data_IF_361637027782
#
_entry.id   IF_361637027782
#
_cell.length_a   1.000
_cell.length_b   1.000
_cell.length_c   1.000
_cell.angle_alpha   90.00
_cell.angle_beta   90.00
_cell.angle_gamma   90.00
#
_symmetry.space_group_name_H-M   'P 1'
#
loop_
_entity.id
_entity.type
_entity.pdbx_description
1 polymer ?
#
# COMPACT_ATOMS: atom_id res chain seq x y z
N UNK A 1 -17.09 -59.20 91.09
CA UNK A 1 -17.66 -58.51 91.75
C UNK A 1 -16.79 -57.60 91.48
N UNK A 2 -17.61 -56.11 90.99
CA UNK A 2 -17.77 -54.83 91.32
C UNK A 2 -16.21 -54.37 91.91
N UNK A 3 -15.66 -53.07 91.35
CA UNK A 3 -16.00 -52.07 90.53
C UNK A 3 -15.11 -51.34 90.35
N UNK A 4 -14.98 -49.98 89.02
CA UNK A 4 -14.12 -49.23 89.24
C UNK A 4 -12.80 -49.08 89.54
N UNK A 5 -11.62 -47.91 88.61
CA UNK A 5 -12.34 -46.42 88.07
C UNK A 5 -10.99 -45.84 87.52
N UNK A 6 -11.16 -44.73 87.10
CA UNK A 6 -10.15 -43.98 86.47
C UNK A 6 -9.41 -44.42 85.88
N UNK A 7 -9.08 -43.31 84.40
CA UNK A 7 -9.26 -41.69 83.91
C UNK A 7 -9.21 -41.78 82.63
N UNK A 8 -10.15 -41.23 81.38
CA UNK A 8 -9.56 -40.18 80.10
C UNK A 8 -9.91 -41.12 79.19
N UNK A 9 -10.84 -41.57 78.46
CA UNK A 9 -11.21 -40.07 77.41
C UNK A 9 -10.92 -39.91 76.49
N UNK A 10 -11.11 -40.31 75.25
CA UNK A 10 -11.45 -39.81 73.98
C UNK A 10 -10.20 -39.37 72.83
N UNK A 11 -10.73 -40.55 71.66
CA UNK A 11 -11.19 -40.28 70.39
C UNK A 11 -9.55 -39.67 69.98
N UNK A 12 -9.05 -40.30 68.85
CA UNK A 12 -8.28 -39.69 67.22
C UNK A 12 -8.86 -38.37 67.12
N UNK A 13 -8.36 -37.01 66.52
CA UNK A 13 -8.55 -35.96 66.39
C UNK A 13 -7.80 -35.22 65.99
N UNK A 14 -7.03 -35.22 64.56
CA UNK A 14 -7.54 -33.95 63.35
C UNK A 14 -6.38 -33.53 63.33
N UNK A 15 -5.60 -33.50 62.22
CA UNK A 15 -3.98 -33.03 61.71
C UNK A 15 -4.61 -31.31 62.01
N UNK A 16 -3.45 -30.59 62.45
CA UNK A 16 -3.32 -29.52 62.06
C UNK A 16 -3.81 -28.88 60.00
N UNK A 17 -4.60 -27.89 60.13
CA UNK A 17 -5.40 -27.12 58.92
C UNK A 17 -5.14 -28.01 57.64
N UNK A 18 -6.06 -28.90 56.86
CA UNK A 18 -6.53 -28.76 55.87
C UNK A 18 -6.89 -27.41 55.50
N UNK A 19 -6.72 -26.44 55.20
CA UNK A 19 -7.53 -25.51 54.83
C UNK A 19 -6.25 -24.63 53.71
N UNK A 20 -5.92 -24.95 52.86
CA UNK A 20 -5.24 -24.53 51.77
C UNK A 20 -6.52 -24.32 50.46
N UNK A 21 -7.63 -24.65 50.56
CA UNK A 21 -8.13 -24.43 49.72
C UNK A 21 -9.44 -23.69 49.61
N UNK A 22 -8.92 -22.16 49.07
CA UNK A 22 -9.41 -21.05 48.69
C UNK A 22 -8.71 -20.32 48.42
N UNK A 23 -7.61 -20.27 47.70
CA UNK A 23 -7.18 -19.44 46.61
C UNK A 23 -7.99 -18.93 45.62
N UNK A 24 -8.65 -17.60 45.35
CA UNK A 24 -9.35 -17.04 44.29
C UNK A 24 -7.99 -16.73 43.75
N UNK A 25 -7.88 -17.46 42.40
CA UNK A 25 -6.99 -17.35 41.59
C UNK A 25 -7.59 -16.57 40.27
N UNK A 26 -6.86 -16.12 39.36
CA UNK A 26 -7.45 -15.32 38.38
C UNK A 26 -8.07 -16.38 37.50
N UNK A 27 -7.79 -17.92 37.55
CA UNK A 27 -8.12 -18.84 36.67
C UNK A 27 -9.86 -19.33 37.20
N UNK A 28 -9.74 -19.01 38.52
CA UNK A 28 -10.66 -19.00 39.42
C UNK A 28 -12.85 -18.41 39.85
N UNK A 29 -12.21 -16.97 39.31
CA UNK A 29 -13.00 -15.75 39.33
C UNK A 29 -13.14 -15.24 38.11
N UNK A 30 -14.33 -15.17 38.40
CA UNK A 30 -15.78 -14.37 37.01
C UNK A 30 -15.73 -12.65 37.66
N UNK A 31 -15.11 -12.15 36.06
CA UNK A 31 -15.46 -10.93 36.63
C UNK A 31 -13.75 -9.86 36.32
N UNK A 32 -13.28 -10.72 35.56
CA UNK A 32 -11.59 -10.11 35.64
C UNK A 32 -12.02 -8.92 34.90
N UNK A 33 -11.06 -8.11 34.89
CA UNK A 33 -11.08 -6.74 33.52
C UNK A 33 -10.21 -6.82 32.47
N UNK A 34 -10.80 -6.98 31.88
CA UNK A 34 -10.40 -7.10 30.22
C UNK A 34 -8.98 -5.90 30.19
N UNK A 35 -7.84 -6.40 29.58
CA UNK A 35 -6.92 -5.98 29.61
C UNK A 35 -6.95 -5.41 28.01
N UNK A 36 -6.41 -4.50 27.58
CA UNK A 36 -6.71 -3.64 26.02
C UNK A 36 -5.74 -2.99 26.25
N UNK A 37 -4.59 -2.95 24.70
CA UNK A 37 -3.55 -2.78 24.52
C UNK A 37 -3.80 -1.40 23.54
N UNK A 38 -2.89 -0.15 24.40
CA UNK A 38 -3.56 1.06 23.62
C UNK A 38 -2.67 1.14 22.47
N UNK A 39 -2.66 0.70 21.65
CA UNK A 39 -1.67 0.86 20.63
C UNK A 39 -2.32 0.10 19.26
N UNK A 40 -2.93 1.11 18.51
CA UNK A 40 -3.47 0.27 17.62
C UNK A 40 -2.68 0.00 16.65
N UNK A 41 -1.99 -1.05 16.11
CA UNK A 41 -1.07 -1.38 15.19
C UNK A 41 -1.61 -2.01 13.45
N UNK A 42 -1.17 -0.68 12.83
CA UNK A 42 -1.81 -1.08 11.37
C UNK A 42 -1.01 -2.25 10.77
N UNK A 43 -1.81 -3.47 10.56
CA UNK A 43 -1.23 -5.01 9.95
C UNK A 43 -1.02 -4.61 7.94
N UNK A 44 -2.13 -3.62 7.65
CA UNK A 44 -1.53 -3.69 5.65
C UNK A 44 -0.73 -3.25 5.83
N UNK A 45 -0.05 -3.63 4.44
CA UNK A 45 1.00 -2.84 3.91
C UNK A 45 0.75 -1.42 3.64
N UNK A 46 1.17 0.25 3.88
CA UNK A 46 0.76 1.19 3.71
C UNK A 46 2.30 1.88 2.96
N UNK A 47 3.12 0.96 3.30
CA UNK A 47 4.60 1.69 2.00
C UNK A 47 4.02 2.00 0.51
N UNK A 48 3.87 3.76 0.34
CA UNK A 48 4.06 3.91 -1.02
C UNK A 48 5.05 4.45 -1.91
N UNK A 49 5.96 3.40 -2.24
CA UNK A 49 7.66 3.86 -2.78
C UNK A 49 7.43 5.01 -3.75
N UNK A 50 6.87 4.65 -4.83
CA UNK A 50 6.33 5.28 -6.18
C UNK A 50 5.66 6.78 -5.76
N UNK A 51 4.74 6.86 -4.69
CA UNK A 51 4.23 8.10 -4.81
C UNK A 51 4.87 9.21 -4.36
N UNK A 52 6.17 8.49 -3.00
CA UNK A 52 6.66 8.95 -2.05
C UNK A 52 8.15 9.63 -2.31
N UNK A 53 8.82 8.76 -3.03
CA UNK A 53 9.81 9.07 -4.19
C UNK A 53 9.68 9.91 -5.23
N UNK A 54 9.00 10.45 -5.71
CA UNK A 54 8.79 10.78 -7.41
C UNK A 54 8.56 12.53 -7.10
N UNK A 55 8.97 13.19 -7.62
CA UNK A 55 8.79 14.16 -7.64
C UNK A 55 7.39 15.01 -7.86
N UNK A 56 6.87 15.59 -7.19
CA UNK A 56 5.02 16.11 -7.36
C UNK A 56 5.41 17.62 -8.07
N UNK A 57 4.94 17.58 -9.34
CA UNK A 57 4.26 18.89 -10.03
C UNK A 57 2.98 19.18 -10.33
N UNK A 58 2.62 20.20 -10.44
CA UNK A 58 0.82 20.53 -10.40
C UNK A 58 1.13 20.73 -11.49
N UNK A 59 -0.09 19.66 -11.88
CA UNK A 59 -0.96 20.33 -13.32
C UNK A 59 -1.93 21.08 -13.68
N UNK A 60 -1.98 22.35 -14.89
CA UNK A 60 -2.78 23.56 -14.92
C UNK A 60 -3.70 23.07 -15.83
N UNK A 61 -4.13 21.91 -16.37
CA UNK A 61 -5.84 21.68 -16.64
C UNK A 61 -5.44 20.17 -16.79
N UNK A 62 -6.79 19.60 -16.79
CA UNK A 62 -7.10 17.78 -16.41
C UNK A 62 -5.98 16.97 -17.73
N UNK A 63 -6.13 17.25 -18.40
CA UNK A 63 -5.01 16.64 -19.53
C UNK A 63 -4.01 17.41 -19.36
N UNK A 64 -2.26 16.38 -18.80
CA UNK A 64 -1.23 16.56 -19.40
C UNK A 64 -0.71 16.72 -20.55
N UNK A 65 0.15 17.20 -21.10
CA UNK A 65 1.23 17.04 -22.48
C UNK A 65 2.70 17.14 -22.29
N UNK A 66 3.51 16.19 -22.99
CA UNK A 66 4.48 16.65 -23.19
C UNK A 66 4.97 16.72 -24.01
N UNK A 67 5.71 16.52 -24.68
CA UNK A 67 6.33 16.86 -25.89
C UNK A 67 7.94 16.41 -26.24
N UNK A 68 7.75 15.16 -27.30
CA UNK A 68 9.22 14.17 -27.32
C UNK A 68 9.35 14.36 -28.88
N UNK A 69 10.65 14.50 -28.69
CA UNK A 69 11.69 14.54 -30.14
C UNK A 69 12.58 13.48 -30.73
N UNK A 70 12.40 13.38 -31.70
CA UNK A 70 13.53 12.29 -31.96
C UNK A 70 14.47 12.20 -33.16
N UNK A 71 16.01 12.32 -32.73
CA UNK A 71 17.25 12.61 -33.98
C UNK A 71 17.05 11.04 -35.24
N UNK A 72 16.72 11.91 -36.40
CA UNK A 72 17.08 10.97 -37.45
C UNK A 72 18.18 9.98 -37.21
N UNK A 73 17.41 8.38 -37.66
CA UNK A 73 19.06 7.15 -37.06
C UNK A 73 20.26 7.78 -37.72
N UNK A 74 21.37 6.71 -37.39
CA UNK A 74 22.08 7.01 -38.26
C UNK A 74 22.78 6.56 -39.77
N UNK A 75 23.02 7.15 -40.67
CA UNK A 75 22.80 6.47 -42.10
C UNK A 75 24.66 6.40 -42.34
N UNK A 76 24.62 5.69 -43.33
CA UNK A 76 26.09 5.47 -43.84
C UNK A 76 26.59 6.76 -44.71
N UNK A 77 25.95 8.08 -44.88
CA UNK A 77 25.80 8.91 -45.67
C UNK A 77 27.64 9.22 -46.10
N UNK A 78 28.49 8.61 -47.12
CA UNK A 78 29.12 9.15 -47.89
C UNK A 78 29.08 10.11 -49.23
N UNK A 79 29.68 11.09 -49.10
CA UNK A 79 28.97 12.37 -49.70
C UNK A 79 31.03 12.09 -51.20
N UNK A 80 30.49 11.91 -51.85
CA UNK A 80 31.59 12.28 -53.22
C UNK A 80 32.01 13.69 -53.29
N UNK A 81 33.25 13.89 -53.61
CA UNK A 81 34.02 14.84 -53.89
C UNK A 81 33.30 16.18 -54.52
N UNK A 82 33.03 17.03 -54.48
CA UNK A 82 31.89 18.01 -55.45
C UNK A 82 30.56 17.71 -55.88
N UNK A 83 29.67 17.26 -55.20
CA UNK A 83 28.71 16.48 -55.19
C UNK A 83 27.27 17.52 -54.56
N UNK A 84 26.62 18.22 -55.16
CA UNK A 84 25.71 19.03 -54.22
C UNK A 84 25.07 18.24 -52.86
N UNK A 85 24.44 19.88 -52.24
CA UNK A 85 23.80 19.31 -51.48
C UNK A 85 22.70 18.63 -51.16
N UNK A 86 22.46 17.47 -50.66
CA UNK A 86 21.56 16.82 -51.27
C UNK A 86 20.08 17.74 -50.16
N UNK A 87 18.42 17.54 -50.08
CA UNK A 87 17.78 18.08 -49.50
C UNK A 87 17.72 16.84 -48.32
N UNK A 88 18.90 17.22 -47.18
CA UNK A 88 19.15 16.72 -46.04
C UNK A 88 18.00 17.59 -44.68
N UNK A 89 16.68 18.23 -45.10
CA UNK A 89 15.73 18.65 -44.04
C UNK A 89 15.01 17.64 -43.44
N UNK A 90 15.96 17.45 -42.02
CA UNK A 90 14.96 16.95 -41.03
C UNK A 90 13.77 17.56 -41.00
N UNK A 91 12.63 17.34 -41.24
CA UNK A 91 11.30 18.31 -41.01
C UNK A 91 10.45 17.69 -40.37
N UNK A 92 11.07 16.67 -39.15
CA UNK A 92 10.45 16.16 -38.12
C UNK A 92 9.67 17.17 -36.87
N UNK A 93 8.56 17.23 -36.51
CA UNK A 93 8.04 18.08 -35.60
C UNK A 93 7.81 16.71 -34.51
N UNK A 94 7.99 17.65 -33.31
CA UNK A 94 8.02 16.95 -31.80
C UNK A 94 6.09 16.21 -31.30
N UNK A 95 6.80 14.94 -31.71
CA UNK A 95 5.21 14.35 -31.11
C UNK A 95 4.98 14.92 -29.99
N UNK A 96 3.79 14.81 -29.68
CA UNK A 96 2.59 15.13 -28.25
C UNK A 96 2.39 13.93 -27.77
N UNK A 97 2.44 13.28 -26.53
CA UNK A 97 2.37 12.43 -25.65
C UNK A 97 1.43 13.09 -24.40
N UNK A 98 0.60 11.96 -24.05
CA UNK A 98 -0.80 12.99 -23.58
C UNK A 98 -0.84 11.83 -22.10
N UNK A 99 -1.38 12.44 -21.10
CA UNK A 99 -2.13 12.05 -19.91
C UNK A 99 -3.21 12.37 -19.34
N UNK A 100 -3.78 11.93 -18.40
CA UNK A 100 -5.10 12.15 -17.79
C UNK A 100 -4.69 12.23 -15.97
N UNK A 101 -4.87 13.52 -15.43
CA UNK A 101 -5.31 13.60 -14.06
C UNK A 101 -6.27 12.34 -13.60
N UNK A 102 -6.26 12.21 -12.68
CA UNK A 102 -7.38 11.19 -11.85
C UNK A 102 -8.22 11.24 -10.65
N UNK A 103 -9.36 11.50 -10.20
CA UNK A 103 -9.63 11.86 -8.57
C UNK A 103 -9.75 10.40 -7.83
N UNK A 104 -9.07 10.42 -6.67
CA UNK A 104 -9.38 9.84 -6.02
C UNK A 104 -10.12 9.90 -4.98
N UNK A 105 -11.55 9.00 -4.16
CA UNK A 105 -12.06 9.27 -2.77
C UNK A 105 -11.98 8.07 -1.77
N UNK A 106 -12.03 8.70 -0.89
CA UNK A 106 -12.36 7.45 0.15
C UNK A 106 -13.24 8.52 1.32
N UNK A 107 -14.53 7.60 1.85
CA UNK A 107 -14.97 8.19 2.65
C UNK A 107 -15.09 8.19 4.14
N UNK A 108 -14.96 8.65 5.29
CA UNK A 108 -14.64 8.17 6.34
C UNK A 108 -16.13 9.32 7.16
N UNK A 109 -17.14 7.90 7.69
CA UNK A 109 -18.53 8.37 8.21
C UNK A 109 -18.27 7.67 9.50
N UNK A 110 -18.29 8.48 10.98
CA UNK A 110 -18.78 8.24 12.17
C UNK A 110 -19.53 8.90 12.54
N UNK A 111 -20.93 8.37 13.61
CA UNK A 111 -22.01 8.63 14.33
C UNK A 111 -21.38 9.61 15.44
N UNK A 112 -22.20 10.49 15.62
CA UNK A 112 -22.34 11.64 16.78
C UNK A 112 -21.91 10.99 18.10
N UNK A 113 -22.83 9.61 18.60
CA UNK A 113 -22.83 9.12 19.60
C UNK A 113 -21.28 8.02 20.00
N UNK A 114 -20.93 7.89 18.29
CA UNK A 114 -19.32 7.04 18.35
C UNK A 114 -18.47 8.06 18.95
N UNK A 115 -18.23 9.23 18.45
CA UNK A 115 -17.32 10.02 18.12
C UNK A 115 -17.27 10.56 19.77
N UNK A 116 -18.40 10.59 20.56
CA UNK A 116 -18.49 11.05 21.44
C UNK A 116 -17.93 10.08 23.06
N UNK A 117 -17.61 8.59 22.68
CA UNK A 117 -17.63 7.10 23.26
C UNK A 117 -16.34 7.10 23.54
N UNK A 118 -15.78 7.06 24.65
CA UNK A 118 -14.70 6.70 24.74
C UNK A 118 -13.85 5.51 24.53
N UNK A 119 -13.02 5.18 23.61
CA UNK A 119 -12.11 3.90 22.67
C UNK A 119 -11.10 3.78 23.74
N UNK A 120 -10.62 2.20 23.52
CA UNK A 120 -9.41 2.21 24.34
C UNK A 120 -8.49 2.54 22.85
N UNK A 121 -7.68 2.85 22.80
CA UNK A 121 -6.34 2.81 21.97
C UNK A 121 -6.42 3.76 20.69
N UNK A 122 -7.28 4.61 21.22
CA UNK A 122 -7.81 5.99 20.13
C UNK A 122 -8.44 6.97 20.90
N UNK A 123 -7.95 8.31 20.83
CA UNK A 123 -8.71 9.08 21.49
C UNK A 123 -9.52 10.28 20.63
N UNK A 124 -10.43 9.73 19.21
CA UNK A 124 -10.80 9.85 18.65
C UNK A 124 -11.01 8.80 16.89
N UNK A 125 -12.59 8.34 17.06
CA UNK A 125 -12.68 7.61 16.59
C UNK A 125 -12.85 8.10 15.17
N UNK A 126 -13.02 9.72 14.88
CA UNK A 126 -13.28 10.32 13.28
C UNK A 126 -11.86 10.15 12.97
N UNK A 127 -10.65 11.01 13.81
CA UNK A 127 -9.20 10.84 13.53
C UNK A 127 -8.38 9.74 12.91
N UNK A 128 -9.06 7.91 13.64
CA UNK A 128 -8.43 7.05 13.01
C UNK A 128 -9.29 6.76 12.11
N UNK A 129 -10.32 6.88 12.16
CA UNK A 129 -10.82 6.71 10.21
C UNK A 129 -10.40 7.34 9.40
N UNK A 130 -9.94 8.64 9.31
CA UNK A 130 -9.57 9.82 8.62
C UNK A 130 -8.32 9.49 8.33
N UNK A 131 -7.15 9.11 9.66
CA UNK A 131 -6.17 8.13 8.97
C UNK A 131 -5.88 7.25 8.17
N UNK A 132 -7.11 6.33 8.85
CA UNK A 132 -6.79 4.67 7.78
C UNK A 132 -7.11 5.26 6.29
N UNK A 133 -8.31 6.25 6.23
CA UNK A 133 -8.66 6.60 4.48
C UNK A 133 -7.57 7.59 3.87
N UNK A 134 -7.09 7.99 4.48
CA UNK A 134 -5.58 8.48 3.97
C UNK A 134 -4.51 8.00 3.34
N UNK A 135 -4.65 6.89 4.20
CA UNK A 135 -3.41 6.12 4.26
C UNK A 135 -4.05 5.32 2.30
N UNK A 136 -5.08 4.11 3.14
CA UNK A 136 -6.01 4.05 1.54
C UNK A 136 -5.83 4.91 0.23
N UNK A 137 -6.26 5.52 0.72
CA UNK A 137 -5.96 6.78 -0.44
C UNK A 137 -4.69 7.06 -1.20
N UNK A 138 -3.44 7.07 -0.54
CA UNK A 138 -2.07 7.19 -0.86
C UNK A 138 -1.76 5.39 -1.48
N UNK A 139 -2.20 4.31 -0.91
CA UNK A 139 -2.29 3.30 -1.58
C UNK A 139 -2.51 2.83 -2.82
N UNK A 140 -4.37 3.42 -3.03
CA UNK A 140 -4.90 3.66 -4.49
C UNK A 140 -4.01 4.58 -5.37
N UNK A 141 -3.25 5.47 -5.09
CA UNK A 141 -2.69 6.23 -5.94
C UNK A 141 -1.56 5.25 -6.67
N UNK A 142 -0.36 4.54 -5.78
CA UNK A 142 0.28 3.62 -5.97
C UNK A 142 -0.15 2.35 -6.58
N UNK A 143 -1.47 1.78 -6.61
CA UNK A 143 -1.70 1.28 -7.26
C UNK A 143 -2.35 1.50 -8.87
N UNK A 144 -2.57 2.68 -8.88
CA UNK A 144 -3.10 3.53 -10.59
C UNK A 144 -1.78 3.51 -10.89
N UNK A 145 -0.61 3.88 -10.68
CA UNK A 145 0.29 4.43 -11.44
C UNK A 145 1.36 2.99 -11.43
N UNK A 146 1.29 1.62 -10.84
CA UNK A 146 2.02 0.73 -10.78
C UNK A 146 1.41 -0.88 -10.39
N UNK A 147 0.60 -0.85 -9.71
CA UNK A 147 -0.33 -1.76 -9.70
C UNK A 147 -1.36 -2.54 -10.77
N UNK A 148 -1.57 -1.89 -11.77
CA UNK A 148 -2.49 -2.35 -13.02
C UNK A 148 -2.02 -2.01 -14.27
N UNK A 149 -2.50 -2.42 -15.58
CA UNK A 149 -1.98 -2.26 -16.84
C UNK A 149 -2.99 -1.20 -16.95
N UNK A 150 -3.31 -0.06 -16.80
CA UNK A 150 -3.92 0.67 -17.24
C UNK A 150 -3.85 1.93 -18.34
N UNK A 151 -4.59 1.94 -19.36
CA UNK A 151 -4.38 2.76 -20.74
C UNK A 151 -5.00 4.08 -20.27
N UNK A 152 -4.61 5.38 -20.40
CA UNK A 152 -5.23 6.80 -20.79
C UNK A 152 -6.49 6.99 -21.13
N UNK A 153 -7.20 6.99 -20.33
CA UNK A 153 -9.01 7.28 -20.64
C UNK A 153 -9.41 8.36 -20.71
N UNK A 154 -10.01 9.39 -21.71
CA UNK A 154 -10.88 10.96 -21.14
C UNK A 154 -11.90 10.36 -20.76
N UNK A 155 -12.33 10.83 -19.78
CA UNK A 155 -13.79 10.86 -18.86
C UNK A 155 -14.95 11.82 -19.60
N UNK A 156 -16.39 10.93 -19.36
CA UNK A 156 -17.60 11.63 -19.78
C UNK A 156 -18.36 11.80 -18.58
N UNK A 157 -19.17 12.39 -18.79
CA UNK A 157 -20.47 12.69 -18.11
C UNK A 157 -20.89 11.34 -16.96
N UNK A 158 -20.39 10.24 -17.70
CA UNK A 158 -20.92 8.88 -17.30
C UNK A 158 -19.49 7.77 -16.76
N UNK A 159 -18.84 8.36 -17.07
CA UNK A 159 -17.88 7.67 -17.18
C UNK A 159 -16.37 8.57 -16.35
N UNK A 160 -15.61 8.04 -15.33
CA UNK A 160 -14.66 8.62 -15.10
C UNK A 160 -13.19 8.70 -15.45
N UNK A 161 -12.58 10.17 -15.51
CA UNK A 161 -11.25 9.89 -16.28
C UNK A 161 -10.38 9.36 -15.35
N UNK A 162 -9.15 8.57 -16.15
CA UNK A 162 -8.35 7.32 -16.01
C UNK A 162 -6.67 7.57 -16.39
N UNK A 163 -6.34 7.91 -15.28
CA UNK A 163 -4.99 8.23 -15.79
C UNK A 163 -4.16 6.62 -16.31
N UNK A 164 -2.90 7.22 -17.26
CA UNK A 164 -1.96 5.33 -18.04
C UNK A 164 -1.18 5.24 -16.64
N UNK A 165 -0.83 4.08 -16.42
CA UNK A 165 -0.05 3.37 -15.67
C UNK A 165 1.23 3.32 -16.55
N UNK A 166 2.45 3.30 -15.64
CA UNK A 166 3.45 3.37 -15.67
C UNK A 166 3.92 2.66 -17.05
N UNK A 167 3.68 1.59 -16.90
CA UNK A 167 3.58 0.51 -17.94
C UNK A 167 3.06 1.40 -19.34
N UNK A 168 2.29 1.74 -19.41
CA UNK A 168 1.69 2.14 -20.93
C UNK A 168 2.52 3.78 -21.03
N UNK A 169 2.93 3.94 -20.36
CA UNK A 169 3.59 5.33 -20.76
C UNK A 169 5.10 5.02 -21.09
N UNK A 170 5.84 3.77 -20.63
CA UNK A 170 6.97 3.42 -21.34
C UNK A 170 6.33 2.67 -22.60
N UNK A 171 7.09 3.09 -23.67
CA UNK A 171 7.13 2.57 -25.29
C UNK A 171 6.99 1.06 -25.19
N UNK A 172 5.64 0.17 -26.00
CA UNK A 172 5.78 -1.34 -26.20
C UNK A 172 7.26 -1.90 -27.25
N UNK A 173 7.81 -0.88 -27.39
CA UNK A 173 8.98 -1.50 -28.18
C UNK A 173 10.11 -1.65 -27.50
N UNK A 174 10.02 -0.96 -26.53
CA UNK A 174 11.47 -1.10 -24.93
C UNK A 174 10.56 -2.46 -23.48
N UNK A 175 9.99 -3.04 -24.05
CA UNK A 175 9.18 -3.92 -23.06
C UNK A 175 9.27 -5.36 -23.28
N UNK A 176 9.39 -6.17 -22.32
CA UNK A 176 9.58 -8.25 -22.68
C UNK A 176 8.65 -8.40 -21.60
N UNK A 177 8.00 -9.04 -22.63
CA UNK A 177 7.00 -10.04 -21.39
C UNK A 177 7.33 -11.50 -21.27
N UNK A 178 7.29 -11.54 -19.77
CA UNK A 178 7.72 -12.82 -19.33
C UNK A 178 7.33 -13.39 -18.56
N UNK A 179 6.71 -14.91 -18.80
CA UNK A 179 5.76 -15.73 -18.40
C UNK A 179 6.66 -16.63 -17.71
N UNK A 180 8.05 -16.58 -17.45
CA UNK A 180 9.17 -17.51 -16.29
C UNK A 180 9.42 -16.74 -15.84
N UNK A 181 10.30 -17.22 -14.69
CA UNK A 181 11.20 -16.83 -13.86
C UNK A 181 12.31 -15.67 -14.32
N UNK A 182 12.79 -14.62 -13.89
CA UNK A 182 13.65 -13.77 -14.93
C UNK A 182 15.09 -14.15 -14.56
N UNK A 183 15.28 -14.09 -15.74
CA UNK A 183 16.83 -14.43 -16.26
C UNK A 183 17.82 -13.39 -16.17
N UNK A 184 19.16 -13.61 -16.21
CA UNK A 184 20.18 -12.37 -16.67
C UNK A 184 19.97 -12.13 -18.06
N UNK A 185 19.40 -12.79 -19.02
CA UNK A 185 19.66 -12.73 -20.07
C UNK A 185 18.45 -11.54 -20.84
N UNK A 186 17.28 -11.83 -19.65
CA UNK A 186 16.28 -11.25 -20.28
C UNK A 186 16.25 -9.11 -19.93
N UNK A 187 16.84 -9.52 -18.77
CA UNK A 187 17.51 -7.95 -18.30
C UNK A 187 18.45 -7.55 -19.67
N UNK A 188 19.56 -8.39 -19.98
CA UNK A 188 20.16 -8.10 -21.20
C UNK A 188 19.76 -7.60 -22.43
N UNK A 189 18.57 -8.42 -22.63
CA UNK A 189 17.78 -7.82 -24.11
C UNK A 189 17.47 -6.44 -23.43
N UNK A 190 16.78 -6.27 -22.55
CA UNK A 190 15.73 -5.00 -22.59
C UNK A 190 16.57 -3.71 -22.71
N UNK A 191 18.12 -4.36 -21.62
CA UNK A 191 19.00 -2.91 -21.60
C UNK A 191 19.77 -2.72 -22.85
N UNK A 192 20.05 -3.71 -24.12
CA UNK A 192 19.90 -3.56 -25.37
C UNK A 192 19.30 -2.91 -26.11
N UNK A 193 18.53 -3.12 -25.95
CA UNK A 193 16.88 -2.41 -26.95
C UNK A 193 16.70 -1.32 -25.95
N UNK A 194 17.04 -0.89 -25.14
CA UNK A 194 16.75 0.70 -24.50
C UNK A 194 18.41 1.36 -25.01
N UNK A 195 19.42 1.24 -25.24
CA UNK A 195 20.52 1.68 -26.10
C UNK A 195 20.34 1.72 -27.43
N UNK A 196 20.06 0.95 -28.51
CA UNK A 196 20.22 1.05 -29.14
C UNK A 196 18.03 1.67 -29.89
#
# INVERSE_FOLDING_TARGET
>A
MATTSHARVATAGVGAPTSGTGINTVHTTAGEKEDFSDIIGLIAPYDTPCYSTFRKVDAIAPVVHWQEDELAAPSATAIVEGADVGDDADVSSPGISINYTQLFEKTAKVSSTADATQWHGRSSEIDYQVMKRGREIKRNIEFAMVGVTNVAVPGDLTTAREMASADQLITPTKALAITTNLVESDVLTVQQEVYE
#
